data_IF_969318309660
#
_entry.id   IF_969318309660
#
_cell.length_a   1.000
_cell.length_b   1.000
_cell.length_c   1.000
_cell.angle_alpha   90.00
_cell.angle_beta   90.00
_cell.angle_gamma   90.00
#
_symmetry.space_group_name_H-M   'P 1'
#
loop_
_entity.id
_entity.type
_entity.pdbx_description
1 polymer ?
#
# COMPACT_ATOMS: atom_id res chain seq x y z
N UNK A 1 29.63 10.21 -13.12
CA UNK A 1 29.16 9.30 -12.32
C UNK A 1 27.82 8.89 -12.94
N UNK A 2 27.98 7.66 -12.77
CA UNK A 2 26.99 7.03 -13.48
C UNK A 2 25.87 6.58 -12.48
N UNK A 3 24.71 7.73 -11.90
CA UNK A 3 23.73 6.95 -11.45
C UNK A 3 23.07 5.98 -11.79
N UNK A 4 22.70 4.67 -11.15
CA UNK A 4 22.19 3.66 -11.14
C UNK A 4 20.49 4.13 -11.82
N UNK A 5 20.24 3.31 -12.75
CA UNK A 5 19.41 3.34 -13.73
C UNK A 5 18.32 2.98 -13.53
N UNK A 6 17.32 3.15 -11.76
CA UNK A 6 16.56 3.29 -10.95
C UNK A 6 15.97 3.97 -10.95
N UNK A 7 14.39 4.32 -11.76
CA UNK A 7 13.55 5.08 -11.54
C UNK A 7 12.38 4.35 -10.73
N UNK A 8 11.79 5.20 -9.99
CA UNK A 8 10.61 5.31 -9.11
C UNK A 8 9.30 5.35 -9.68
N UNK A 9 8.50 3.85 -9.76
CA UNK A 9 7.00 4.07 -10.60
C UNK A 9 6.02 4.25 -9.50
N UNK A 10 5.44 5.46 -9.66
CA UNK A 10 4.39 5.62 -8.82
C UNK A 10 3.48 4.94 -9.06
N UNK A 11 3.20 4.17 -9.99
CA UNK A 11 1.75 3.28 -9.72
C UNK A 11 1.93 1.83 -9.40
N UNK A 12 3.34 1.93 -9.30
CA UNK A 12 3.65 0.54 -8.88
C UNK A 12 3.69 0.52 -7.01
N UNK A 13 3.47 1.48 -6.75
CA UNK A 13 3.93 1.64 -4.94
C UNK A 13 2.42 2.35 -4.37
N UNK A 14 2.38 2.20 -3.02
CA UNK A 14 1.13 2.52 -2.59
C UNK A 14 1.47 3.09 -1.15
N UNK A 15 0.93 4.43 -1.23
CA UNK A 15 1.31 4.93 0.32
C UNK A 15 0.33 4.82 1.80
N UNK A 16 0.83 5.30 3.03
CA UNK A 16 0.29 5.04 3.99
C UNK A 16 0.92 5.71 5.16
N UNK A 17 0.02 6.76 5.59
CA UNK A 17 0.56 7.62 6.45
C UNK A 17 -0.16 7.10 7.93
N UNK A 18 0.58 7.22 9.29
CA UNK A 18 -0.08 7.14 10.44
C UNK A 18 -0.01 8.00 11.16
N UNK A 19 -1.09 8.35 11.86
CA UNK A 19 -1.06 9.83 13.12
C UNK A 19 -1.81 9.28 13.91
N UNK A 20 -0.79 9.17 15.05
CA UNK A 20 -1.40 8.61 16.49
C UNK A 20 -2.40 7.41 16.14
N UNK A 21 -1.52 6.61 15.33
CA UNK A 21 -2.25 5.00 15.53
C UNK A 21 -3.32 5.16 14.29
N UNK A 22 -3.56 5.99 13.96
CA UNK A 22 -4.69 5.86 12.70
C UNK A 22 -4.15 6.16 11.54
N UNK A 23 -4.87 5.67 10.52
CA UNK A 23 -4.22 6.06 9.09
C UNK A 23 -4.54 7.43 8.87
N UNK A 24 -3.92 8.23 8.67
CA UNK A 24 -3.54 9.69 8.13
C UNK A 24 -4.27 9.59 6.41
N UNK A 25 -5.50 10.02 6.00
CA UNK A 25 -5.66 9.80 4.56
C UNK A 25 -5.48 11.06 4.00
N UNK A 26 -5.13 12.54 4.85
CA UNK A 26 -5.48 13.50 4.24
C UNK A 26 -3.83 13.94 3.44
N UNK A 27 -2.45 12.96 3.97
CA UNK A 27 -1.39 12.94 3.73
C UNK A 27 -1.34 12.78 2.01
N UNK A 28 -0.96 13.07 1.37
CA UNK A 28 -0.45 12.77 0.16
C UNK A 28 0.78 12.64 -0.12
N UNK A 29 1.87 11.39 -1.03
CA UNK A 29 2.56 10.75 -1.18
C UNK A 29 2.88 11.37 -2.93
N UNK A 30 4.46 12.56 -3.43
CA UNK A 30 4.44 13.02 -4.75
C UNK A 30 5.98 12.45 -4.78
N UNK A 31 6.25 11.95 -6.02
CA UNK A 31 7.64 11.79 -6.65
C UNK A 31 7.56 12.42 -8.36
N UNK A 32 8.38 13.21 -8.36
CA UNK A 32 8.56 13.69 -9.92
C UNK A 32 7.18 14.78 -9.87
N UNK A 33 5.86 14.96 -9.45
CA UNK A 33 5.02 15.53 -9.14
C UNK A 33 3.99 14.99 -9.95
N UNK A 34 4.34 12.95 -9.95
CA UNK A 34 3.26 12.31 -9.89
C UNK A 34 2.61 11.92 -8.14
N UNK A 35 1.43 11.77 -7.70
CA UNK A 35 0.75 11.51 -6.62
C UNK A 35 1.36 9.72 -6.47
N UNK A 36 1.55 9.01 -5.45
CA UNK A 36 1.34 7.84 -4.92
C UNK A 36 0.07 7.32 -4.33
N UNK A 37 -0.86 6.64 -5.13
CA UNK A 37 -1.78 5.85 -4.75
C UNK A 37 -1.85 5.68 -3.41
N UNK A 38 -2.87 5.71 -2.75
CA UNK A 38 -2.67 5.37 -0.94
C UNK A 38 -3.57 3.70 -1.33
N UNK A 39 -3.10 3.31 0.20
CA UNK A 39 -3.57 2.03 0.10
C UNK A 39 -5.23 1.66 0.22
N UNK A 40 -5.57 2.67 0.79
CA UNK A 40 -7.15 2.86 1.06
C UNK A 40 -7.83 2.73 -0.72
N UNK A 41 -7.50 3.30 -1.47
CA UNK A 41 -7.64 3.64 -2.67
C UNK A 41 -7.46 2.23 -4.21
N UNK A 42 -5.92 1.61 -4.00
CA UNK A 42 -5.29 0.85 -4.50
C UNK A 42 -5.06 -0.02 -3.61
N UNK A 43 -5.94 -0.96 -3.06
CA UNK A 43 -5.17 -2.24 -2.02
C UNK A 43 -3.99 -2.99 -2.65
N UNK A 44 -3.24 -3.64 -2.20
CA UNK A 44 -2.10 -4.04 -2.41
C UNK A 44 -2.08 -5.58 -2.38
N UNK A 45 -1.79 -6.10 -3.99
CA UNK A 45 -1.70 -7.85 -3.45
C UNK A 45 0.27 -7.93 -3.05
N UNK A 46 -0.25 -8.91 -2.40
CA UNK A 46 1.54 -9.41 -1.85
C UNK A 46 1.40 -10.25 -1.00
N UNK A 47 2.47 -11.57 -1.55
CA UNK A 47 2.48 -13.36 -1.28
C UNK A 47 1.03 -14.07 -1.44
N UNK A 48 0.51 -13.11 -2.75
CA UNK A 48 -0.92 -13.92 -2.75
C UNK A 48 -2.24 -13.64 -2.08
N UNK A 49 -1.94 -12.86 -1.30
CA UNK A 49 -3.17 -11.88 -0.80
C UNK A 49 -3.32 -10.67 -0.80
N UNK A 50 -4.44 -9.75 -0.62
CA UNK A 50 -4.40 -8.36 -0.45
C UNK A 50 -4.84 -7.94 0.52
N UNK A 51 -4.09 -6.43 0.69
CA UNK A 51 -3.33 -5.98 1.87
C UNK A 51 -4.50 -4.68 1.46
N UNK A 52 -5.40 -4.33 2.55
CA UNK A 52 -6.20 -3.06 2.24
C UNK A 52 -5.65 -2.29 3.56
N UNK A 53 -6.40 -0.90 3.48
CA UNK A 53 -6.06 0.56 4.37
C UNK A 53 -5.94 -0.01 5.71
N UNK A 54 -6.46 -1.16 6.24
CA UNK A 54 -6.46 -1.84 7.74
C UNK A 54 -5.19 -2.27 7.94
N UNK A 55 -4.35 -2.94 7.00
CA UNK A 55 -2.82 -3.37 7.15
C UNK A 55 -3.20 -4.25 8.00
N UNK A 56 -4.09 -5.25 8.72
CA UNK A 56 -4.20 -6.59 9.52
C UNK A 56 -4.42 -6.98 8.65
N UNK A 57 -4.01 -8.57 9.30
CA UNK A 57 -4.00 -9.99 8.74
C UNK A 57 -5.08 -10.45 10.18
N UNK A 58 -5.72 -10.23 11.07
CA UNK A 58 -7.15 -10.86 11.08
C UNK A 58 -7.97 -11.56 10.84
N UNK A 59 -8.73 -11.61 10.03
CA UNK A 59 -9.29 -12.01 9.05
C UNK A 59 -8.76 -13.16 8.70
N UNK A 60 -7.41 -13.42 8.79
CA UNK A 60 -6.71 -14.83 7.94
C UNK A 60 -7.21 -16.08 8.21
N UNK A 61 -7.66 -16.45 9.32
CA UNK A 61 -8.04 -17.68 10.09
C UNK A 61 -9.50 -18.24 9.43
N UNK A 62 -10.52 -16.77 9.13
CA UNK A 62 -11.61 -16.98 8.52
C UNK A 62 -12.03 -17.00 7.27
N UNK A 63 -10.96 -16.47 6.73
CA UNK A 63 -10.66 -16.59 5.04
C UNK A 63 -10.67 -17.65 4.52
N UNK A 64 -9.02 -18.51 5.43
CA UNK A 64 -8.54 -20.10 5.08
C UNK A 64 -9.72 -20.98 5.33
N UNK A 65 -10.65 -20.86 6.37
CA UNK A 65 -12.41 -21.88 6.26
C UNK A 65 -13.09 -21.44 5.30
N UNK A 66 -13.31 -20.17 4.74
CA UNK A 66 -14.61 -20.07 3.75
C UNK A 66 -13.96 -20.58 2.35
N UNK A 67 -12.28 -21.07 2.21
CA UNK A 67 -11.86 -21.42 1.13
C UNK A 67 -11.66 -22.90 0.75
N UNK A 68 -12.31 -23.75 1.91
CA UNK A 68 -11.64 -25.10 2.12
C UNK A 68 -13.34 -25.89 1.99
#
# INVERSE_FOLDING_TARGET
MKRSRMSFKTRKSRSSSIRKGKLDEDVWFKIVSQDIPRISQEPVKSLGRWYDSSLKDTKRGSEALEKA
#
